data_IF_922495110939
#
_entry.id   IF_922495110939
#
_cell.length_a   1.000
_cell.length_b   1.000
_cell.length_c   1.000
_cell.angle_alpha   90.00
_cell.angle_beta   90.00
_cell.angle_gamma   90.00
#
_symmetry.space_group_name_H-M   'P 1'
#
loop_
_entity.id
_entity.type
_entity.pdbx_description
1 polymer ?
#
# COMPACT_ATOMS: atom_id res chain seq x y z
N UNK A 1 81.71 -5.89 -5.28
CA UNK A 1 81.49 -4.83 -4.38
C UNK A 1 79.92 -4.26 -4.51
N UNK A 2 78.91 -4.32 -3.18
CA UNK A 2 77.35 -3.95 -2.98
C UNK A 2 77.64 -2.61 -3.27
N UNK A 3 76.97 -1.78 -3.33
CA UNK A 3 76.21 -0.82 -3.95
C UNK A 3 75.53 -0.37 -2.22
N UNK A 4 75.70 0.60 -1.26
CA UNK A 4 75.12 0.80 0.08
C UNK A 4 73.66 0.98 -0.71
N UNK A 5 72.45 0.62 -0.47
CA UNK A 5 70.77 0.86 -0.21
C UNK A 5 70.98 1.66 0.44
N UNK A 6 70.77 3.44 0.35
CA UNK A 6 70.43 4.61 0.58
C UNK A 6 68.88 4.74 1.46
N UNK A 7 68.72 4.16 2.36
CA UNK A 7 67.53 4.15 2.84
C UNK A 7 66.81 5.61 3.02
N UNK A 8 65.96 6.21 2.35
CA UNK A 8 65.57 7.65 2.64
C UNK A 8 64.59 7.17 4.00
N UNK A 9 64.68 7.60 5.15
CA UNK A 9 63.68 7.87 5.99
C UNK A 9 62.82 8.75 5.94
N UNK A 10 61.66 8.86 6.07
CA UNK A 10 59.96 9.83 5.83
C UNK A 10 60.73 10.52 7.32
N UNK A 11 60.02 12.39 6.45
CA UNK A 11 60.36 13.41 7.24
C UNK A 11 59.23 13.63 7.94
N UNK A 12 59.24 14.78 9.14
CA UNK A 12 58.24 14.35 10.00
C UNK A 12 57.21 15.47 9.40
N UNK A 13 57.67 16.53 7.95
CA UNK A 13 56.67 17.22 7.77
C UNK A 13 55.88 16.42 6.80
N UNK A 14 56.44 15.28 6.11
CA UNK A 14 55.65 14.30 4.72
C UNK A 14 55.01 13.72 6.08
N UNK A 15 55.02 12.90 6.83
CA UNK A 15 54.26 12.71 8.29
C UNK A 15 52.56 13.11 8.30
N UNK A 16 52.84 14.37 8.61
CA UNK A 16 52.31 15.75 9.17
C UNK A 16 51.01 16.08 7.91
N UNK A 17 51.69 16.13 6.98
CA UNK A 17 50.79 16.26 5.38
C UNK A 17 49.96 15.30 5.28
N UNK A 18 51.01 13.63 5.19
CA UNK A 18 49.68 12.71 5.26
C UNK A 18 48.35 12.31 5.75
N UNK A 19 48.74 12.74 7.79
CA UNK A 19 47.69 12.79 8.17
C UNK A 19 46.45 13.47 7.92
N UNK A 20 47.30 15.14 7.77
CA UNK A 20 46.25 15.76 7.46
C UNK A 20 45.25 15.56 5.99
N UNK A 21 46.04 14.86 5.23
CA UNK A 21 45.07 14.27 4.00
C UNK A 21 44.47 13.62 3.91
N UNK A 22 44.73 12.18 4.99
CA UNK A 22 44.06 11.49 5.73
C UNK A 22 42.66 12.10 6.24
N UNK A 23 42.86 12.90 7.14
CA UNK A 23 41.56 12.99 7.84
C UNK A 23 41.05 14.08 6.94
N UNK A 24 41.31 14.71 5.69
CA UNK A 24 40.40 15.29 4.80
C UNK A 24 39.69 14.18 3.94
N UNK A 25 40.35 13.14 3.86
CA UNK A 25 39.44 12.35 2.59
C UNK A 25 38.62 11.51 3.45
N UNK A 26 38.82 11.44 4.79
CA UNK A 26 37.86 10.14 5.42
C UNK A 26 36.57 11.58 5.85
N UNK A 27 36.59 12.37 6.06
CA UNK A 27 35.58 13.61 6.50
C UNK A 27 34.90 13.69 4.62
N UNK A 28 35.41 13.54 3.78
CA UNK A 28 34.68 13.35 2.69
C UNK A 28 34.19 12.01 2.37
N UNK A 29 34.76 10.75 2.47
CA UNK A 29 33.72 9.88 2.24
C UNK A 29 32.52 9.77 3.53
N UNK A 30 33.32 10.40 4.65
CA UNK A 30 31.87 10.07 5.94
C UNK A 30 30.74 10.95 5.60
N UNK A 31 31.05 12.28 4.95
CA UNK A 31 29.80 12.73 4.29
C UNK A 31 29.37 12.23 3.40
N UNK A 32 29.42 11.70 2.60
CA UNK A 32 29.15 11.05 1.42
C UNK A 32 27.80 9.37 1.84
N UNK A 33 28.53 8.88 2.83
CA UNK A 33 28.08 7.89 3.48
C UNK A 33 26.75 8.45 4.74
N UNK A 34 26.58 9.39 4.90
CA UNK A 34 25.81 9.94 5.88
C UNK A 34 24.77 10.81 5.17
N UNK A 35 25.07 10.87 3.75
CA UNK A 35 23.77 11.35 2.60
C UNK A 35 23.44 10.13 2.13
N UNK A 36 23.95 9.38 2.42
CA UNK A 36 23.19 8.16 1.42
C UNK A 36 22.21 7.06 2.44
N UNK A 37 22.17 7.66 3.90
CA UNK A 37 21.63 6.37 4.61
C UNK A 37 20.25 6.59 4.15
N UNK A 38 19.66 7.69 4.23
CA UNK A 38 17.92 8.15 3.79
C UNK A 38 17.31 7.18 2.84
N UNK A 39 18.30 7.16 1.66
CA UNK A 39 18.15 6.84 0.27
C UNK A 39 18.31 5.31 0.45
N UNK A 40 18.73 4.29 1.31
CA UNK A 40 18.66 3.09 1.62
C UNK A 40 17.41 2.56 2.35
N UNK A 41 16.74 3.24 3.32
CA UNK A 41 15.90 3.05 3.84
C UNK A 41 14.47 3.16 2.75
N UNK A 42 14.55 3.99 2.35
CA UNK A 42 13.59 4.42 1.50
C UNK A 42 12.90 3.62 0.79
N UNK A 43 13.48 2.46 -0.39
CA UNK A 43 13.08 1.31 -1.12
C UNK A 43 12.61 0.24 -0.05
N UNK A 44 12.99 0.15 1.21
CA UNK A 44 12.63 -0.83 2.00
C UNK A 44 10.66 -0.68 2.67
N UNK A 45 10.74 0.85 2.79
CA UNK A 45 9.45 1.34 3.13
C UNK A 45 8.40 1.20 2.28
N UNK A 46 9.32 1.29 0.78
CA UNK A 46 8.29 1.62 -0.14
C UNK A 46 7.85 -0.19 -0.75
N UNK A 47 8.80 -0.82 -0.49
CA UNK A 47 8.07 -2.55 -0.63
C UNK A 47 7.51 -3.12 0.50
N UNK A 48 7.44 -2.73 1.42
CA UNK A 48 6.54 -3.12 2.34
C UNK A 48 5.07 -2.34 2.37
N UNK A 49 5.20 -0.88 1.44
CA UNK A 49 4.24 -0.46 1.37
C UNK A 49 3.02 -1.28 0.16
N UNK A 50 3.87 -1.39 -0.75
CA UNK A 50 3.47 -2.22 -1.81
C UNK A 50 3.07 -4.13 -1.43
N UNK A 51 3.57 -4.79 0.10
CA UNK A 51 3.09 -5.84 0.24
C UNK A 51 2.13 -5.91 1.19
N UNK A 52 2.03 -4.29 1.76
CA UNK A 52 0.58 -4.05 2.33
C UNK A 52 -0.71 -4.03 1.37
N UNK A 53 -0.31 -3.10 0.21
CA UNK A 53 -1.49 -2.78 -0.42
C UNK A 53 -2.14 -4.17 -0.96
N UNK A 54 -0.81 -4.71 -1.88
CA UNK A 54 -1.24 -6.49 -2.33
C UNK A 54 -2.50 -6.95 -1.89
N UNK A 55 -1.93 -7.15 -0.21
CA UNK A 55 -2.41 -8.13 0.76
C UNK A 55 -4.37 -7.49 1.00
N UNK A 56 -4.17 -5.85 1.19
CA UNK A 56 -5.35 -5.46 1.48
C UNK A 56 -6.37 -6.09 -0.20
N UNK A 57 -5.88 -5.24 -1.00
CA UNK A 57 -6.55 -5.96 -2.56
C UNK A 57 -6.69 -7.04 -2.47
N UNK A 58 -5.67 -7.80 -2.33
CA UNK A 58 -6.42 -9.14 -2.20
C UNK A 58 -7.49 -9.54 -1.60
N UNK A 59 -7.24 -9.50 -0.48
CA UNK A 59 -8.36 -9.41 0.68
C UNK A 59 -9.80 -9.03 -0.23
N UNK A 60 -9.29 -7.73 -0.66
CA UNK A 60 -10.99 -6.93 -1.32
C UNK A 60 -11.60 -7.98 -2.16
N UNK A 61 -10.15 -8.69 -3.76
CA UNK A 61 -10.76 -9.30 -4.36
C UNK A 61 -11.58 -10.87 -4.07
N UNK A 62 -11.51 -11.03 -3.03
CA UNK A 62 -12.35 -12.25 -2.22
C UNK A 62 -13.63 -12.32 -1.86
N UNK A 63 -13.56 -10.98 -1.78
CA UNK A 63 -14.86 -10.63 -1.41
C UNK A 63 -16.18 -10.19 -2.61
N UNK A 64 -17.61 -10.12 -2.26
CA UNK A 64 -18.48 -9.89 -3.06
C UNK A 64 -18.26 -8.60 -3.29
N UNK A 65 -18.95 -8.67 -4.80
CA UNK A 65 -18.97 -6.79 -5.45
C UNK A 65 -19.84 -6.13 -4.07
N UNK A 66 -20.82 -6.25 -3.94
CA UNK A 66 -21.98 -5.91 -2.96
C UNK A 66 -22.75 -6.67 -1.97
N UNK A 67 -23.24 -6.14 -1.00
CA UNK A 67 -23.67 -6.43 -0.20
C UNK A 67 -25.60 -7.40 -0.73
N UNK A 68 -25.83 -6.71 -1.64
CA UNK A 68 -26.86 -7.14 -3.12
C UNK A 68 -26.68 -8.73 -3.81
N UNK A 69 -25.20 -8.83 -3.84
CA UNK A 69 -24.55 -9.44 -5.11
C UNK A 69 -25.22 -10.54 -4.48
N UNK A 70 -24.68 -11.79 -5.18
CA UNK A 70 -24.57 -13.60 -4.56
C UNK A 70 -23.46 -13.79 -3.68
N UNK A 71 -23.34 -13.90 -2.63
CA UNK A 71 -21.97 -13.90 -1.92
C UNK A 71 -21.62 -15.57 -2.66
N UNK A 72 -22.05 -16.56 -2.99
CA UNK A 72 -21.42 -18.15 -3.32
C UNK A 72 -21.12 -18.33 -4.79
N UNK A 73 -20.55 -17.11 -5.50
CA UNK A 73 -20.39 -17.56 -6.73
C UNK A 73 -20.60 -16.79 -7.76
N UNK A 74 -21.57 -15.71 -8.24
CA UNK A 74 -21.79 -15.44 -9.20
C UNK A 74 -23.07 -15.49 -10.03
N UNK A 75 -24.38 -16.19 -9.27
CA UNK A 75 -25.69 -17.06 -9.78
C UNK A 75 -26.48 -15.36 -9.89
N UNK A 76 -26.49 -14.54 -9.22
CA UNK A 76 -27.10 -13.07 -9.62
C UNK A 76 -26.39 -12.15 -9.14
N UNK A 77 -26.76 -10.57 -10.15
CA UNK A 77 -25.80 -9.32 -9.58
C UNK A 77 -26.83 -8.35 -9.11
N UNK A 78 -26.80 -7.73 -8.54
CA UNK A 78 -27.69 -6.40 -7.83
C UNK A 78 -27.57 -5.86 -9.00
N UNK A 79 -29.08 -5.44 -8.66
CA UNK A 79 -29.92 -4.53 -9.71
C UNK A 79 -30.07 -5.23 -11.05
N UNK A 80 -29.71 -6.71 -11.37
CA UNK A 80 -30.41 -7.90 -12.22
C UNK A 80 -31.12 -8.24 -12.01
N UNK A 81 -32.18 -8.71 -13.63
CA UNK A 81 -33.61 -9.17 -13.17
C UNK A 81 -33.13 -10.57 -14.24
N UNK A 82 -33.21 -11.78 -13.16
CA UNK A 82 -32.39 -12.90 -13.79
C UNK A 82 -34.26 -13.93 -14.06
N UNK A 83 -33.78 -14.92 -14.68
CA UNK A 83 -34.33 -16.10 -15.07
C UNK A 83 -35.77 -15.77 -15.49
N UNK A 84 -36.28 -17.56 -16.03
CA UNK A 84 -37.89 -17.36 -16.28
C UNK A 84 -38.67 -18.05 -15.20
N UNK A 85 -39.15 -18.08 -14.46
CA UNK A 85 -39.77 -16.08 -14.55
C UNK A 85 -38.87 -14.93 -14.29
N UNK A 86 -39.47 -13.78 -14.54
CA UNK A 86 -37.83 -12.56 -14.30
C UNK A 86 -38.07 -12.37 -12.62
N UNK A 87 -36.71 -12.85 -12.39
CA UNK A 87 -37.02 -12.14 -10.41
C UNK A 87 -35.91 -10.50 -10.40
N UNK A 88 -36.97 -10.13 -10.26
CA UNK A 88 -35.54 -8.56 -9.83
C UNK A 88 -34.57 -8.78 -8.18
N UNK A 89 -33.65 -8.91 -8.99
CA UNK A 89 -32.51 -8.53 -7.41
C UNK A 89 -32.71 -6.98 -6.80
N UNK A 90 -32.76 -7.01 -5.74
CA UNK A 90 -32.32 -5.56 -5.26
C UNK A 90 -31.29 -4.51 -5.80
N UNK A 91 -31.46 -3.50 -6.04
CA UNK A 91 -30.41 -2.45 -6.29
C UNK A 91 -29.11 -2.63 -5.66
N UNK A 92 -27.95 -2.37 -6.47
CA UNK A 92 -26.53 -2.09 -5.97
C UNK A 92 -27.01 -1.11 -4.74
N UNK A 93 -25.94 -1.63 -3.59
CA UNK A 93 -25.80 -0.20 -2.80
C UNK A 93 -25.22 0.90 -3.01
N UNK A 94 -26.20 1.93 -3.31
CA UNK A 94 -25.60 3.18 -3.42
C UNK A 94 -24.04 3.87 -3.05
N UNK A 95 -23.62 4.68 -3.45
CA UNK A 95 -22.34 4.92 -3.31
C UNK A 95 -22.38 5.85 -1.98
N UNK A 96 -23.39 6.82 -1.66
CA UNK A 96 -23.39 7.30 -0.56
C UNK A 96 -23.43 6.43 1.05
N UNK A 97 -23.78 5.56 0.65
CA UNK A 97 -24.23 4.12 1.88
C UNK A 97 -23.60 3.05 2.11
N UNK A 98 -22.37 3.22 0.70
CA UNK A 98 -20.72 2.78 1.00
C UNK A 98 -19.68 2.88 2.84
N UNK A 99 -19.44 1.48 3.47
CA UNK A 99 -18.54 1.28 4.56
C UNK A 99 -19.54 -0.26 4.84
N UNK A 100 -18.77 0.12 6.21
CA UNK A 100 -19.28 -1.60 6.86
C UNK A 100 -20.60 -1.67 7.18
N UNK A 101 -21.31 -2.57 7.61
CA UNK A 101 -22.91 -2.76 7.58
C UNK A 101 -22.71 -3.21 9.53
N UNK A 102 -24.00 -3.09 9.60
CA UNK A 102 -23.94 -3.31 10.90
C UNK A 102 -23.86 -5.37 11.34
N UNK A 103 -22.67 -4.69 12.77
CA UNK A 103 -21.95 -5.92 13.22
C UNK A 103 -20.43 -6.43 12.41
N UNK A 104 -20.07 -5.48 11.38
CA UNK A 104 -19.09 -5.69 10.01
C UNK A 104 -17.72 -4.79 10.63
N UNK A 105 -17.32 -5.18 12.53
CA UNK A 105 -16.08 -4.07 12.85
C UNK A 105 -15.31 -4.10 12.58
N UNK A 106 -14.61 -5.27 11.66
CA UNK A 106 -12.95 -5.54 11.18
C UNK A 106 -12.71 -5.70 9.77
N UNK A 107 -12.02 -5.75 9.21
CA UNK A 107 -11.61 -6.12 7.67
C UNK A 107 -11.98 -8.00 7.77
N UNK A 108 -11.76 -8.54 8.60
CA UNK A 108 -11.89 -10.05 8.23
C UNK A 108 -13.51 -10.45 8.66
N UNK A 109 -14.40 -9.68 8.93
CA UNK A 109 -16.05 -9.38 8.91
C UNK A 109 -16.75 -9.14 8.00
N UNK A 110 -16.02 -7.93 6.80
CA UNK A 110 -16.45 -7.42 5.59
C UNK A 110 -16.75 -8.80 4.68
N UNK A 111 -17.67 -8.49 4.28
CA UNK A 111 -18.78 -9.61 3.12
C UNK A 111 -18.52 -8.44 1.71
N UNK A 112 -18.19 -7.59 1.74
CA UNK A 112 -18.18 -7.03 0.16
C UNK A 112 -17.05 -5.90 0.11
N UNK A 113 -17.36 -5.55 -1.33
CA UNK A 113 -16.01 -4.48 -1.40
C UNK A 113 -16.08 -2.86 -1.00
N UNK A 114 -17.39 -2.90 -0.73
CA UNK A 114 -17.52 -1.17 -0.51
C UNK A 114 -17.33 -1.36 1.14
N UNK A 115 -17.26 -2.16 1.93
CA UNK A 115 -17.07 -2.19 3.56
C UNK A 115 -15.66 -1.52 3.83
N UNK A 116 -14.96 -1.65 2.73
CA UNK A 116 -13.40 -1.20 2.72
C UNK A 116 -13.33 0.39 2.77
N UNK A 117 -14.52 0.81 2.32
CA UNK A 117 -14.57 2.59 2.11
C UNK A 117 -14.06 3.13 3.38
N UNK A 118 -12.76 4.12 3.41
CA UNK A 118 -12.77 4.30 4.84
C UNK A 118 -12.95 5.92 4.81
N UNK A 119 -14.11 6.28 4.07
CA UNK A 119 -15.17 7.83 3.91
C UNK A 119 -13.69 8.90 3.67
N UNK A 120 -13.01 8.38 3.08
CA UNK A 120 -11.84 9.68 2.94
C UNK A 120 -10.48 9.67 4.58
N UNK A 121 -10.90 8.93 5.14
CA UNK A 121 -10.37 8.70 6.45
C UNK A 121 -9.26 7.94 6.53
N UNK A 122 -7.40 8.29 6.78
CA UNK A 122 -6.59 7.70 7.61
C UNK A 122 -6.97 6.67 8.64
N UNK A 123 -6.97 5.43 7.81
CA UNK A 123 -6.92 4.32 9.09
C UNK A 123 -5.05 3.94 9.30
N UNK A 124 -5.24 3.27 10.50
CA UNK A 124 -4.11 2.61 10.89
C UNK A 124 -3.95 1.62 10.17
N UNK A 125 -3.10 0.99 9.83
CA UNK A 125 -2.53 -0.47 8.94
C UNK A 125 -2.62 -1.88 9.46
N UNK A 126 -2.38 -1.68 10.98
CA UNK A 126 -2.91 -2.48 11.79
C UNK A 126 -4.32 -2.85 12.07
N UNK A 127 -5.18 -2.15 11.45
CA UNK A 127 -6.43 -2.79 11.44
C UNK A 127 -6.83 -3.59 10.39
N UNK A 128 -6.23 -3.40 9.22
CA UNK A 128 -6.22 -4.48 8.01
C UNK A 128 -5.48 -5.64 8.34
N UNK A 129 -4.22 -5.50 9.31
CA UNK A 129 -3.35 -6.38 9.49
C UNK A 129 -4.08 -7.72 10.73
N UNK A 130 -4.39 -7.13 10.99
CA UNK A 130 -5.01 -7.80 12.30
C UNK A 130 -5.29 -9.33 12.50
N UNK A 131 -5.97 -9.71 11.20
CA UNK A 131 -6.46 -11.22 11.09
C UNK A 131 -5.37 -12.36 11.25
N UNK A 132 -3.99 -12.07 11.54
CA UNK A 132 -2.70 -12.78 11.24
C UNK A 132 -1.52 -12.24 12.39
N UNK A 133 -1.04 -13.16 13.21
CA UNK A 133 -0.33 -12.88 13.83
C UNK A 133 0.51 -11.99 14.34
N UNK A 134 0.85 -11.82 16.05
CA UNK A 134 1.46 -10.49 15.88
C UNK A 134 2.64 -9.78 15.82
N UNK A 135 3.56 -10.85 14.90
CA UNK A 135 4.12 -9.65 14.11
C UNK A 135 4.11 -8.98 13.18
N UNK A 136 2.96 -8.97 12.11
CA UNK A 136 2.26 -8.07 11.49
C UNK A 136 1.90 -6.66 11.82
N UNK A 137 2.20 -6.42 13.18
CA UNK A 137 0.78 -5.53 13.62
C UNK A 137 1.98 -4.87 13.89
N UNK A 138 3.72 -4.91 14.31
CA UNK A 138 4.65 -4.53 14.63
C UNK A 138 5.58 -3.55 13.05
N UNK A 139 5.37 -4.83 12.35
CA UNK A 139 5.58 -4.29 10.98
C UNK A 139 5.53 -3.24 10.27
N UNK A 140 3.88 -3.18 10.31
CA UNK A 140 3.32 -1.71 9.65
C UNK A 140 2.83 -0.61 10.78
N UNK A 141 3.29 -0.81 12.34
CA UNK A 141 2.92 0.43 12.76
C UNK A 141 2.37 1.61 12.30
N UNK A 142 3.73 2.47 11.86
CA UNK A 142 3.43 3.53 11.57
C UNK A 142 2.77 3.52 10.20
N UNK A 143 2.60 2.86 9.32
CA UNK A 143 2.01 3.28 7.86
C UNK A 143 0.12 3.33 8.20
N UNK A 144 -0.52 3.89 7.35
CA UNK A 144 -1.81 4.22 7.80
C UNK A 144 -2.68 3.97 6.31
N UNK A 145 -3.33 3.63 6.13
CA UNK A 145 -4.46 3.51 4.99
C UNK A 145 -5.56 4.20 4.20
N UNK A 146 -5.36 4.81 3.75
CA UNK A 146 -6.75 5.47 3.06
C UNK A 146 -7.59 4.57 1.83
N UNK A 147 -8.28 4.32 1.45
CA UNK A 147 -9.16 3.10 0.51
C UNK A 147 -10.86 4.20 0.38
N UNK A 148 -10.63 4.50 -0.93
CA UNK A 148 -11.85 4.96 -1.43
C UNK A 148 -12.76 3.99 -2.72
N UNK A 149 -13.68 3.50 -2.67
CA UNK A 149 -14.66 2.82 -3.49
C UNK A 149 -15.33 3.77 -3.89
N UNK A 150 -15.22 3.79 -5.08
CA UNK A 150 -16.32 4.80 -6.25
C UNK A 150 -17.27 3.94 -7.42
N UNK A 151 -18.75 4.06 -7.60
CA UNK A 151 -18.77 3.14 -8.83
C UNK A 151 -18.03 4.20 -9.93
N UNK A 152 -17.96 3.10 -11.68
CA UNK A 152 -17.16 3.06 -12.14
C UNK A 152 -17.62 2.39 -13.42
N UNK A 153 -17.55 2.61 -14.70
CA UNK A 153 -18.27 2.41 -15.56
C UNK A 153 -17.04 1.85 -16.71
N UNK A 154 -15.91 1.86 -16.16
CA UNK A 154 -14.67 1.37 -16.74
C UNK A 154 -14.04 2.40 -17.88
N UNK A 155 -15.47 2.86 -18.86
CA UNK A 155 -15.03 3.52 -20.03
C UNK A 155 -15.92 4.94 -20.05
N UNK A 156 -16.26 5.31 -18.90
CA UNK A 156 -17.17 6.22 -19.12
C UNK A 156 -17.93 7.35 -18.35
N UNK A 157 -18.61 7.96 -18.00
CA UNK A 157 -19.05 9.30 -16.59
C UNK A 157 -19.79 8.04 -16.16
N UNK A 158 -19.75 8.17 -15.19
CA UNK A 158 -20.53 7.42 -13.99
C UNK A 158 -21.87 8.06 -14.30
N UNK A 159 -23.23 7.20 -14.81
CA UNK A 159 -24.71 7.82 -14.74
C UNK A 159 -25.21 6.72 -13.84
N UNK A 160 -26.81 7.24 -13.89
CA UNK A 160 -27.66 6.72 -13.30
C UNK A 160 -27.21 4.54 -13.28
N UNK A 161 -27.08 4.02 -12.61
CA UNK A 161 -26.99 2.65 -12.70
C UNK A 161 -25.12 2.02 -12.79
N UNK A 162 -24.49 3.40 -12.45
CA UNK A 162 -22.99 3.02 -12.63
C UNK A 162 -22.52 2.20 -11.49
N UNK A 163 -23.45 2.15 -10.32
CA UNK A 163 -22.84 0.98 -9.05
C UNK A 163 -23.60 -0.61 -9.40
N UNK A 164 -24.06 -0.79 -10.59
CA UNK A 164 -24.08 -1.95 -11.05
C UNK A 164 -23.37 -2.37 -12.09
N UNK A 165 -22.61 -2.11 -12.28
CA UNK A 165 -21.33 -1.98 -13.39
C UNK A 165 -20.13 -2.89 -12.95
N UNK A 166 -19.31 -1.81 -11.79
CA UNK A 166 -18.11 -1.62 -11.31
C UNK A 166 -17.78 -0.70 -10.43
N UNK A 167 -16.94 -0.87 -9.55
CA UNK A 167 -16.18 -0.26 -8.38
C UNK A 167 -14.70 -0.42 -8.87
N UNK A 168 -14.32 1.11 -8.78
CA UNK A 168 -12.88 1.86 -8.81
C UNK A 168 -12.32 1.90 -7.16
N UNK A 169 -11.76 0.81 -6.85
CA UNK A 169 -10.87 0.87 -5.88
C UNK A 169 -9.56 2.18 -5.85
N UNK A 170 -9.22 2.82 -4.71
CA UNK A 170 -8.41 3.51 -4.63
C UNK A 170 -7.53 2.84 -3.18
N UNK A 171 -6.38 3.01 -3.23
CA UNK A 171 -6.12 2.40 -2.10
C UNK A 171 -4.62 3.64 -1.84
N UNK A 172 -4.31 4.18 -1.19
CA UNK A 172 -3.49 5.43 -0.65
C UNK A 172 -2.77 4.37 0.92
N UNK A 173 -1.33 4.40 1.09
CA UNK A 173 -0.91 3.77 1.83
C UNK A 173 0.06 4.73 1.81
N UNK A 174 0.36 5.78 3.70
CA UNK A 174 0.82 6.55 3.93
C UNK A 174 2.51 5.53 4.45
N UNK A 175 3.47 6.17 4.27
CA UNK A 175 5.00 5.63 4.91
C UNK A 175 5.18 6.79 6.19
N UNK A 176 6.23 5.70 7.06
CA UNK A 176 6.48 6.40 8.22
C UNK A 176 7.29 7.97 8.18
N UNK A 177 7.59 7.77 6.68
CA UNK A 177 8.49 9.23 6.50
C UNK A 177 7.05 10.29 5.91
N UNK A 178 5.98 10.12 5.62
CA UNK A 178 4.88 11.15 5.13
C UNK A 178 4.72 11.22 4.12
N UNK A 179 5.50 9.63 2.99
CA UNK A 179 5.38 10.01 1.93
C UNK A 179 3.85 9.02 1.47
N UNK A 180 3.69 8.99 0.41
CA UNK A 180 2.32 8.16 -0.19
C UNK A 180 2.59 7.65 -1.26
N UNK A 181 1.88 6.39 -1.41
CA UNK A 181 2.06 5.12 -2.61
C UNK A 181 0.37 5.06 -2.85
N UNK A 182 0.02 5.13 -3.85
CA UNK A 182 -1.50 4.80 -4.47
C UNK A 182 -1.45 3.64 -5.58
N UNK A 183 -2.15 2.91 -4.78
CA UNK A 183 -2.71 1.62 -5.78
C UNK A 183 -4.10 1.43 -6.12
N UNK A 184 -4.15 1.10 -7.26
CA UNK A 184 -5.57 1.06 -8.07
C UNK A 184 -6.29 -0.70 -8.49
N UNK A 185 -7.72 -0.74 -7.98
CA UNK A 185 -8.21 -1.73 -8.24
C UNK A 185 -9.51 -1.76 -9.15
N UNK A 186 -9.80 -2.31 -10.12
CA UNK A 186 -11.05 -2.12 -10.52
C UNK A 186 -12.13 -3.91 -10.03
N UNK A 187 -12.94 -3.57 -9.70
CA UNK A 187 -14.06 -4.77 -9.59
C UNK A 187 -15.22 -4.87 -10.37
N UNK A 188 -15.39 -5.33 -11.14
CA UNK A 188 -16.69 -5.76 -12.05
C UNK A 188 -17.66 -6.53 -11.73
N UNK A 189 -18.73 -5.75 -11.56
CA UNK A 189 -20.08 -7.13 -11.43
C UNK A 189 -20.43 -8.18 -11.62
N UNK A 190 -19.69 -9.03 -11.67
CA UNK A 190 -19.98 -10.45 -12.31
C UNK A 190 -19.70 -11.89 -11.06
#
# INVERSE_FOLDING_TARGET
MRSPKICRGFTLVEFVVGIVLLAVALTGILGLLVNQAPQAVDPVQQVRAAQLAQRILGEMLEKSFDEHSDHNGGRFRCGETAGPPPIAHPPCTASADYGPDGGETRPYTFNDVDDFDTAGRWVDASYFTQASAASSEEEYRRYQVKIAVVPDTLFGSAGEGAESIGKRITLTVRLPDGSELVFGLYRGNY
#
